data_IF_243477958927
#
_entry.id   IF_243477958927
#
_cell.length_a   1.000
_cell.length_b   1.000
_cell.length_c   1.000
_cell.angle_alpha   90.00
_cell.angle_beta   90.00
_cell.angle_gamma   90.00
#
_symmetry.space_group_name_H-M   'P 1'
#
loop_
_entity.id
_entity.type
_entity.pdbx_description
1 polymer ?
#
# COMPACT_ATOMS: atom_id res chain seq x y z
N UNK A 1 -1.48 -21.56 -1.37
CA UNK A 1 -0.29 -20.80 -1.23
C UNK A 1 -0.32 -20.61 -2.78
N UNK A 2 -0.06 -19.09 -3.13
CA UNK A 2 0.10 -18.61 -4.31
C UNK A 2 1.74 -19.08 -4.99
N UNK A 3 1.71 -19.82 -6.27
CA UNK A 3 2.85 -19.79 -6.95
C UNK A 3 3.61 -19.06 -7.13
N UNK A 4 5.04 -19.12 -7.26
CA UNK A 4 6.10 -18.00 -7.14
C UNK A 4 6.14 -17.38 -8.40
N UNK A 5 5.95 -18.16 -9.50
CA UNK A 5 5.74 -17.89 -10.91
C UNK A 5 4.48 -16.90 -11.04
N UNK A 6 3.03 -16.93 -10.01
CA UNK A 6 2.16 -16.07 -9.90
C UNK A 6 2.29 -14.98 -9.60
N UNK A 7 3.45 -14.88 -8.78
CA UNK A 7 3.94 -13.58 -7.85
C UNK A 7 4.85 -12.63 -8.47
N UNK A 8 5.57 -13.24 -9.14
CA UNK A 8 6.23 -13.02 -10.20
C UNK A 8 5.82 -12.14 -11.23
N UNK A 9 5.11 -12.47 -11.70
CA UNK A 9 3.68 -12.25 -12.91
C UNK A 9 3.21 -10.85 -12.20
N UNK A 10 2.56 -11.45 -11.28
CA UNK A 10 2.15 -9.94 -10.53
C UNK A 10 3.23 -8.46 -10.35
N UNK A 11 4.19 -8.82 -9.48
CA UNK A 11 5.55 -8.32 -9.81
C UNK A 11 5.58 -7.34 -11.24
N UNK A 12 6.10 -8.42 -12.32
CA UNK A 12 6.24 -7.47 -13.39
C UNK A 12 5.52 -6.88 -13.83
N UNK A 13 4.12 -7.02 -13.66
CA UNK A 13 2.65 -6.78 -14.52
C UNK A 13 3.11 -4.82 -13.60
N UNK A 14 3.31 -4.86 -12.57
CA UNK A 14 3.49 -3.20 -11.79
C UNK A 14 4.76 -3.04 -11.48
N UNK A 15 5.84 -3.51 -12.51
CA UNK A 15 6.78 -2.93 -12.69
C UNK A 15 6.64 -2.32 -14.57
N UNK A 16 6.18 -3.07 -14.96
CA UNK A 16 5.50 -2.51 -16.46
C UNK A 16 4.46 -1.36 -16.37
N UNK A 17 4.02 -0.95 -15.63
CA UNK A 17 3.28 0.22 -15.30
C UNK A 17 1.50 0.00 -14.64
N UNK A 18 1.34 -1.52 -13.99
CA UNK A 18 0.17 -1.60 -13.17
C UNK A 18 -0.07 -1.01 -11.96
N UNK A 19 -1.02 -0.58 -11.80
CA UNK A 19 -1.11 -0.54 -10.51
C UNK A 19 -1.73 -1.32 -9.83
N UNK A 20 -1.35 -1.07 -8.19
CA UNK A 20 -1.30 -1.94 -6.69
C UNK A 20 -1.77 -1.20 -6.08
N UNK A 21 -3.21 -1.95 -5.19
CA UNK A 21 -3.55 -2.26 -3.85
C UNK A 21 -3.46 -3.15 -3.69
N UNK A 22 -2.41 -3.01 -1.78
CA UNK A 22 -2.39 -4.27 -0.78
C UNK A 22 -2.85 -3.56 0.23
N UNK A 23 -3.84 -4.93 0.59
CA UNK A 23 -5.31 -4.49 1.85
C UNK A 23 -4.64 -5.52 3.18
N UNK A 24 -4.71 -4.79 4.08
CA UNK A 24 -4.33 -5.74 5.43
C UNK A 24 -3.24 -6.65 5.78
N UNK A 25 -3.34 -7.53 5.83
CA UNK A 25 -3.15 -9.05 5.84
C UNK A 25 -2.26 -8.77 4.45
N UNK A 26 -2.58 -8.58 3.86
CA UNK A 26 -1.53 -8.35 1.80
C UNK A 26 -0.42 -8.10 2.40
N UNK A 27 0.37 -7.48 3.28
CA UNK A 27 2.13 -7.03 3.42
C UNK A 27 2.62 -8.61 3.39
N UNK A 28 1.78 -9.55 4.12
CA UNK A 28 2.83 -10.89 3.75
C UNK A 28 2.71 -11.88 2.93
N UNK A 29 1.80 -11.12 1.18
CA UNK A 29 1.73 -11.78 0.21
C UNK A 29 3.06 -11.88 -0.61
N UNK A 30 3.15 -12.39 -1.37
CA UNK A 30 4.63 -12.97 -1.71
C UNK A 30 4.60 -11.56 -2.75
N UNK A 31 3.51 -11.22 -3.97
CA UNK A 31 4.14 -10.03 -4.82
C UNK A 31 4.44 -8.72 -3.81
N UNK A 32 3.39 -8.53 -2.86
CA UNK A 32 3.76 -7.15 -2.02
C UNK A 32 5.46 -7.15 -1.78
N UNK A 33 5.66 -8.73 -0.99
CA UNK A 33 7.18 -8.83 -0.42
C UNK A 33 8.47 -8.73 -1.67
N UNK A 34 8.08 -9.11 -2.92
CA UNK A 34 8.57 -9.07 -4.16
C UNK A 34 8.91 -7.75 -4.65
N UNK A 35 7.70 -6.92 -4.44
CA UNK A 35 8.20 -5.37 -4.59
C UNK A 35 8.35 -4.44 -3.71
N UNK A 36 8.51 -4.75 -2.30
CA UNK A 36 9.05 -4.38 -1.26
C UNK A 36 10.52 -4.68 -1.18
N UNK A 37 11.10 -5.42 -1.23
CA UNK A 37 12.32 -6.31 -1.58
C UNK A 37 13.10 -6.61 0.06
N UNK A 38 11.91 -6.68 0.93
CA UNK A 38 11.93 -6.72 2.54
C UNK A 38 11.05 -8.24 2.55
N UNK A 39 11.43 -7.97 3.98
CA UNK A 39 10.37 -8.99 5.24
C UNK A 39 8.86 -8.41 5.41
N UNK A 40 8.64 -7.60 5.01
CA UNK A 40 7.14 -6.79 5.41
C UNK A 40 6.83 -7.75 7.06
N UNK A 41 7.21 -7.81 7.43
CA UNK A 41 6.84 -8.12 9.19
C UNK A 41 6.69 -6.82 9.49
N UNK A 42 5.93 -7.33 10.85
CA UNK A 42 5.39 -6.03 11.88
C UNK A 42 5.04 -6.94 12.98
N UNK A 43 4.53 -5.74 14.10
CA UNK A 43 3.53 -6.57 15.16
C UNK A 43 2.67 -6.19 15.05
N UNK A 44 1.51 -7.37 15.93
CA UNK A 44 -0.09 -7.23 15.76
C UNK A 44 -0.59 -8.26 16.78
N UNK A 45 -1.64 -7.83 17.22
CA UNK A 45 -2.62 -8.06 18.33
C UNK A 45 -3.68 -8.10 17.66
N UNK A 46 -4.79 -9.33 18.16
CA UNK A 46 -6.08 -9.38 17.57
C UNK A 46 -7.00 -8.71 18.70
N UNK A 47 -7.22 -7.99 19.29
CA UNK A 47 -8.35 -7.56 20.65
C UNK A 47 -9.19 -6.70 20.12
N UNK A 48 -9.60 -6.12 18.83
CA UNK A 48 -11.06 -5.36 18.35
C UNK A 48 -10.54 -3.70 19.12
N UNK A 49 -9.48 -3.41 19.47
CA UNK A 49 -9.14 -2.34 19.40
C UNK A 49 -10.32 -1.35 18.50
N UNK A 50 -10.04 -0.01 18.98
CA UNK A 50 -10.39 1.50 18.28
C UNK A 50 -9.03 1.95 17.82
N UNK A 51 -9.38 2.28 16.92
CA UNK A 51 -7.60 2.60 15.61
C UNK A 51 -8.53 4.16 15.26
N UNK A 52 -7.64 5.24 15.00
CA UNK A 52 -7.64 6.30 14.38
C UNK A 52 -6.48 6.37 13.67
N UNK A 53 -6.91 6.47 12.30
CA UNK A 53 -6.24 6.59 10.91
C UNK A 53 -5.85 7.82 10.94
N UNK A 54 -4.81 8.56 11.03
CA UNK A 54 -4.69 9.95 11.14
C UNK A 54 -4.51 10.09 9.88
N UNK A 55 -4.31 11.30 8.95
CA UNK A 55 -3.90 12.31 8.11
C UNK A 55 -2.89 12.80 8.20
N UNK A 56 -1.76 12.25 7.42
CA UNK A 56 -0.45 13.04 7.70
C UNK A 56 -0.15 13.85 6.17
N UNK A 57 -0.83 13.85 5.33
CA UNK A 57 -0.26 14.34 3.95
C UNK A 57 -2.04 14.62 3.41
N UNK A 58 -2.63 15.94 4.26
CA UNK A 58 -4.17 16.09 3.24
C UNK A 58 -3.91 16.66 1.99
N UNK A 59 -3.05 17.27 1.68
CA UNK A 59 -3.13 17.76 -0.03
C UNK A 59 -2.96 16.15 -1.16
N UNK A 60 -2.61 15.45 -0.55
CA UNK A 60 -2.26 13.52 -1.45
C UNK A 60 -3.57 13.53 -1.86
N UNK A 61 -4.01 13.18 -3.54
CA UNK A 61 -5.03 12.55 -3.79
C UNK A 61 -6.15 11.37 -3.00
N UNK A 62 -5.22 10.66 -2.36
CA UNK A 62 -5.78 9.22 -1.78
C UNK A 62 -6.27 9.74 -0.76
N UNK A 63 -6.09 10.83 -0.34
CA UNK A 63 -7.20 11.68 1.44
C UNK A 63 -8.21 12.22 0.65
N UNK A 64 -8.28 12.90 -0.09
CA UNK A 64 -8.83 14.24 -0.68
C UNK A 64 -10.67 13.41 -0.14
N UNK A 65 -11.54 14.57 0.55
CA UNK A 65 -12.73 14.66 0.78
C UNK A 65 -12.69 13.55 2.49
N UNK A 66 -11.34 13.26 3.10
CA UNK A 66 -11.55 12.51 4.28
C UNK A 66 -11.22 13.81 5.56
N UNK A 67 -11.30 13.79 6.49
CA UNK A 67 -11.39 15.16 7.52
C UNK A 67 -10.14 14.59 7.65
N UNK A 68 -9.92 15.01 9.21
CA UNK A 68 -8.23 14.95 10.21
C UNK A 68 -7.86 13.73 10.29
N UNK A 69 -8.85 12.67 10.59
CA UNK A 69 -8.55 11.01 10.41
C UNK A 69 -10.09 10.32 10.31
N UNK A 70 -9.96 9.13 10.08
CA UNK A 70 -11.05 8.02 10.18
C UNK A 70 -10.93 7.09 11.70
N UNK A 71 -11.91 7.20 12.03
CA UNK A 71 -12.63 6.54 12.97
C UNK A 71 -13.18 4.81 12.67
N UNK A 72 -12.51 4.28 13.25
CA UNK A 72 -12.76 2.72 13.35
C UNK A 72 -13.08 2.23 15.01
N UNK A 73 -13.91 2.27 15.14
CA UNK A 73 -14.37 1.36 16.35
C UNK A 73 -13.76 0.10 16.90
N UNK A 74 -13.44 -1.11 15.77
CA UNK A 74 -13.01 -2.05 16.01
C UNK A 74 -11.97 -2.70 14.52
N UNK A 75 -10.52 -2.88 15.15
CA UNK A 75 -9.81 -3.50 14.14
C UNK A 75 -8.62 -4.10 14.68
N UNK A 76 -8.07 -5.34 14.16
CA UNK A 76 -6.75 -5.92 14.66
C UNK A 76 -5.29 -4.48 14.32
N UNK A 77 -5.35 -4.36 15.47
CA UNK A 77 -4.03 -3.43 16.12
C UNK A 77 -2.73 -4.18 15.25
N UNK A 78 -1.79 -3.28 14.87
CA UNK A 78 -0.37 -3.38 13.98
C UNK A 78 0.01 -2.38 13.96
N UNK A 79 1.12 -2.46 14.62
CA UNK A 79 2.53 -2.01 15.59
C UNK A 79 3.70 -1.71 14.54
N UNK A 80 4.78 -1.06 14.99
CA UNK A 80 5.39 -0.68 14.40
C UNK A 80 6.61 -1.40 15.14
N UNK A 81 8.13 -1.76 14.94
CA UNK A 81 8.21 -1.45 13.47
C UNK A 81 7.65 -2.79 12.27
N UNK A 82 7.46 -2.09 11.11
CA UNK A 82 7.22 -2.95 10.05
C UNK A 82 8.38 -2.73 9.16
N UNK A 83 8.51 -3.70 8.96
CA UNK A 83 9.48 -4.49 8.02
C UNK A 83 9.56 -3.97 6.47
N UNK A 84 9.32 -2.64 6.00
CA UNK A 84 9.22 -2.16 4.55
C UNK A 84 9.97 -0.88 4.46
N UNK A 85 10.09 -0.76 2.85
CA UNK A 85 10.99 0.23 3.08
C UNK A 85 10.78 1.96 3.31
N UNK A 86 11.59 2.79 3.39
CA UNK A 86 10.66 4.05 3.51
C UNK A 86 9.50 4.12 2.26
N UNK A 87 7.95 4.93 2.45
CA UNK A 87 7.39 4.96 1.77
C UNK A 87 7.68 6.28 0.93
N UNK A 88 7.40 6.43 -1.07
CA UNK A 88 8.04 8.00 -1.47
C UNK A 88 6.77 8.78 -0.77
N UNK A 89 5.76 8.11 -0.02
CA UNK A 89 4.77 8.82 1.14
C UNK A 89 3.97 8.44 1.38
N UNK A 90 3.89 8.73 2.89
CA UNK A 90 3.39 8.60 3.98
C UNK A 90 1.89 9.31 4.07
N UNK A 91 0.84 8.84 3.78
CA UNK A 91 -0.45 9.52 3.72
C UNK A 91 -1.21 9.26 4.92
N UNK A 92 -1.14 8.31 5.48
CA UNK A 92 -2.11 7.90 6.53
C UNK A 92 -0.62 7.06 7.78
N UNK A 93 -1.39 7.43 9.63
CA UNK A 93 -1.22 6.48 10.19
C UNK A 93 -2.33 6.29 11.35
N UNK A 94 -1.99 4.83 11.30
CA UNK A 94 -2.97 4.20 12.72
C UNK A 94 -2.63 4.36 14.01
N UNK A 95 -3.16 4.82 14.64
CA UNK A 95 -2.93 4.65 16.35
C UNK A 95 -4.00 4.22 16.80
N UNK A 96 -3.60 3.02 17.59
CA UNK A 96 -4.75 1.76 18.27
C UNK A 96 -4.57 2.32 19.90
N UNK A 97 -6.23 1.80 20.41
CA UNK A 97 -5.96 2.12 21.81
C UNK A 97 -5.16 1.59 22.79
N UNK A 98 -4.49 1.09 22.38
CA UNK A 98 -3.33 0.71 23.01
C UNK A 98 -1.77 1.20 23.24
N UNK A 99 -1.98 1.70 22.29
CA UNK A 99 -0.48 2.96 21.98
C UNK A 99 0.44 2.73 21.05
N UNK A 100 0.20 1.68 20.40
CA UNK A 100 0.26 1.08 18.92
C UNK A 100 -0.08 2.45 17.85
N UNK A 101 1.47 2.91 17.06
CA UNK A 101 1.52 3.52 15.88
C UNK A 101 2.24 2.38 14.88
N UNK A 102 1.66 2.83 13.65
CA UNK A 102 1.24 2.10 12.63
C UNK A 102 1.40 2.78 11.28
N UNK A 103 2.17 2.67 10.36
CA UNK A 103 2.39 3.33 9.00
C UNK A 103 0.90 2.86 8.37
N UNK A 104 -0.28 3.49 8.50
CA UNK A 104 -1.43 2.34 7.84
C UNK A 104 -1.56 2.77 6.26
N UNK A 105 -1.01 4.18 5.66
CA UNK A 105 -1.40 4.40 3.90
C UNK A 105 0.35 4.58 3.60
N UNK A 106 0.41 3.72 2.81
CA UNK A 106 2.28 4.06 2.46
C UNK A 106 1.90 3.72 0.70
N UNK A 107 2.27 5.06 0.33
CA UNK A 107 2.45 5.34 -1.64
C UNK A 107 3.79 4.91 -1.98
N UNK A 108 3.78 4.25 -3.04
CA UNK A 108 5.69 3.98 -3.64
C UNK A 108 5.21 3.99 -5.13
N UNK A 109 6.00 3.92 -5.69
CA UNK A 109 6.48 4.03 -7.02
C UNK A 109 7.74 2.84 -7.42
N UNK A 110 7.09 1.94 -8.44
CA UNK A 110 8.30 0.96 -8.46
C UNK A 110 8.12 0.26 -10.21
N UNK A 111 9.20 1.08 -10.60
CA UNK A 111 9.46 1.61 -12.22
C UNK A 111 8.14 2.48 -12.74
N UNK A 112 7.41 2.10 -13.38
CA UNK A 112 6.54 2.68 -13.99
C UNK A 112 5.20 2.47 -13.38
N UNK A 113 4.98 1.69 -12.02
CA UNK A 113 3.97 1.36 -11.23
C UNK A 113 3.78 1.99 -10.04
N UNK A 114 2.50 2.31 -9.61
CA UNK A 114 2.35 2.83 -8.31
C UNK A 114 1.76 1.89 -7.71
N UNK A 115 2.08 2.01 -6.37
CA UNK A 115 1.53 0.80 -4.99
C UNK A 115 1.03 1.78 -4.23
N UNK A 116 0.02 1.07 -4.00
CA UNK A 116 -0.89 1.63 -2.48
C UNK A 116 -0.58 0.44 -1.24
N UNK A 117 0.03 0.85 -0.24
CA UNK A 117 -0.69 -0.07 0.95
C UNK A 117 -1.82 0.40 2.11
N UNK A 118 -2.73 0.08 2.56
CA UNK A 118 -3.53 0.29 3.61
C UNK A 118 -4.10 -0.68 4.78
N UNK A 119 -3.35 -0.38 5.59
CA UNK A 119 -3.64 -1.49 7.03
C UNK A 119 -5.24 -1.66 7.35
N UNK A 120 -5.87 -0.75 7.11
CA UNK A 120 -7.52 -1.59 7.90
C UNK A 120 -7.86 -2.39 6.89
N UNK A 121 -8.88 -3.41 7.80
CA UNK A 121 -9.59 -4.06 6.93
C UNK A 121 -9.25 -5.34 7.18
N UNK A 122 -9.37 -5.81 8.49
CA UNK A 122 -9.57 -7.30 8.89
C UNK A 122 -10.93 -8.04 8.77
N UNK A 123 -11.11 -9.29 8.75
CA UNK A 123 -12.23 -9.46 8.19
C UNK A 123 -13.46 -9.89 9.21
N UNK A 124 -13.13 -9.78 10.78
CA UNK A 124 -14.36 -9.74 11.63
C UNK A 124 -14.59 -8.70 12.02
N UNK A 125 -14.62 -7.20 10.81
CA UNK A 125 -14.73 -5.90 11.47
C UNK A 125 -15.65 -5.43 10.27
N UNK A 126 -16.70 -4.82 10.53
CA UNK A 126 -17.51 -4.13 9.90
C UNK A 126 -16.43 -3.02 8.66
N UNK A 127 -15.10 -3.21 8.72
CA UNK A 127 -13.92 -1.46 8.43
C UNK A 127 -14.39 -1.52 6.66
N UNK A 128 -14.63 -2.15 5.80
CA UNK A 128 -15.36 -1.51 4.16
C UNK A 128 -16.14 -1.23 4.39
N UNK A 129 -17.14 -1.28 5.39
CA UNK A 129 -18.70 -0.45 5.65
C UNK A 129 -18.65 1.18 5.69
N UNK A 130 -17.48 1.43 6.53
CA UNK A 130 -16.97 2.89 6.95
C UNK A 130 -17.02 3.60 5.34
N UNK A 131 -17.64 4.59 5.74
CA UNK A 131 -17.65 5.73 4.19
C UNK A 131 -16.39 6.37 4.05
N UNK A 132 -15.92 6.35 4.82
CA UNK A 132 -14.35 7.38 4.61
C UNK A 132 -13.08 6.30 4.29
N UNK A 133 -13.12 4.97 4.69
CA UNK A 133 -12.51 3.75 4.41
C UNK A 133 -13.02 3.40 2.90
N UNK A 134 -13.98 3.47 2.13
CA UNK A 134 -14.78 3.07 0.73
C UNK A 134 -13.90 4.39 0.01
N UNK A 135 -14.19 6.01 0.47
CA UNK A 135 -13.50 7.03 -0.29
C UNK A 135 -11.97 6.91 -0.32
N UNK A 136 -11.23 6.37 0.66
CA UNK A 136 -10.11 6.20 0.59
C UNK A 136 -9.80 5.25 -0.64
N UNK A 137 -10.31 3.45 -0.52
CA UNK A 137 -10.32 2.58 -1.70
C UNK A 137 -10.82 3.33 -3.12
N UNK A 138 -11.73 4.24 -3.59
CA UNK A 138 -11.73 4.98 -4.59
C UNK A 138 -10.45 5.70 -4.92
N UNK A 139 -10.48 6.46 -3.85
CA UNK A 139 -9.06 7.53 -4.22
C UNK A 139 -8.17 6.88 -4.86
N UNK A 140 -7.56 5.28 -4.11
CA UNK A 140 -6.76 4.69 -4.10
C UNK A 140 -6.36 4.07 -5.75
N UNK A 141 -7.89 3.48 -5.93
CA UNK A 141 -8.22 3.26 -7.51
C UNK A 141 -8.03 3.84 -8.19
N UNK A 142 -7.99 5.17 -8.53
CA UNK A 142 -8.12 6.46 -9.31
C UNK A 142 -6.49 6.74 -8.98
N UNK A 143 -5.76 6.69 -8.30
CA UNK A 143 -4.73 7.35 -8.18
C UNK A 143 -3.59 6.50 -8.77
N UNK A 144 -3.46 4.52 -8.68
CA UNK A 144 -2.91 3.79 -8.98
C UNK A 144 -3.35 3.80 -10.39
N UNK A 145 -3.84 4.36 -11.18
CA UNK A 145 -4.26 3.66 -12.56
C UNK A 145 -3.15 3.72 -13.00
N UNK A 146 -2.88 3.15 -14.40
CA UNK A 146 -1.71 3.19 -14.82
C UNK A 146 -1.79 4.67 -15.95
N UNK A 147 -0.73 5.53 -15.85
CA UNK A 147 0.07 6.50 -16.67
C UNK A 147 0.79 5.98 -17.61
N UNK A 148 1.60 5.33 -17.92
CA UNK A 148 2.27 4.79 -18.56
C UNK A 148 2.08 2.96 -18.31
N UNK A 149 2.07 2.60 -19.85
CA UNK A 149 2.85 0.86 -19.29
C UNK A 149 3.81 0.69 -20.77
N UNK A 150 4.84 -0.03 -20.08
CA UNK A 150 6.00 -0.71 -21.28
C UNK A 150 5.23 -2.32 -21.58
N UNK A 151 6.10 -2.63 -22.45
CA UNK A 151 5.89 -4.19 -22.66
C UNK A 151 6.40 -5.20 -22.14
N UNK A 152 8.05 -4.56 -21.92
CA UNK A 152 9.10 -5.27 -21.62
C UNK A 152 9.32 -4.02 -20.91
N UNK A 153 10.56 -4.82 -19.52
CA UNK A 153 11.56 -3.73 -19.20
C UNK A 153 12.08 -3.90 -19.20
N UNK A 154 13.08 -3.38 -20.20
CA UNK A 154 14.92 -3.55 -21.18
C UNK A 154 15.63 -2.51 -21.00
N UNK A 155 16.86 -3.23 -21.05
CA UNK A 155 18.39 -2.05 -20.54
C UNK A 155 18.60 -2.40 -22.30
N UNK A 156 18.60 -1.46 -23.43
CA UNK A 156 18.59 -1.93 -24.58
C UNK A 156 20.16 -1.74 -24.79
N UNK A 157 20.96 -2.73 -25.41
CA UNK A 157 22.81 -2.28 -25.72
C UNK A 157 22.38 -0.71 -27.11
N UNK A 158 23.10 -0.31 -26.79
CA UNK A 158 23.43 1.29 -27.95
C UNK A 158 24.78 1.19 -28.35
N UNK A 159 24.92 -0.16 -29.73
CA UNK A 159 25.62 0.08 -30.32
C UNK A 159 26.67 1.20 -31.01
N UNK A 160 26.27 2.25 -31.12
CA UNK A 160 26.91 3.52 -31.45
C UNK A 160 26.51 4.82 -30.56
N UNK A 161 27.68 5.84 -30.49
CA UNK A 161 26.71 6.80 -29.64
C UNK A 161 26.15 7.75 -30.50
N UNK A 162 25.00 8.62 -29.32
CA UNK A 162 23.51 9.07 -29.87
C UNK A 162 24.12 10.52 -30.34
N UNK A 163 25.64 10.88 -29.81
CA UNK A 163 26.09 12.19 -30.40
C UNK A 163 26.71 11.62 -31.75
N UNK A 164 27.13 12.26 -32.59
CA UNK A 164 28.07 12.21 -33.85
C UNK A 164 29.16 14.03 -33.71
#
# INVERSE_FOLDING_TARGET
>A
RVPDEVAQRVQRAVLCGMGAIFLHSAHHSKPFRLLMGTSCNLTWREDGDRELVWVCDPSHPIVQGIGRFIHLEHEEAYGEPFGIPEPDKLVLIGNFEGGEVFRAGCCYRRENGKVFYFQPGHESYPTFKNPDVIRVLKNAVAWVAPEYRVAELQCPHVKKPLEQ
#
